data_IF_080655930782
#
_entry.id   IF_080655930782
#
_cell.length_a   1.000
_cell.length_b   1.000
_cell.length_c   1.000
_cell.angle_alpha   90.00
_cell.angle_beta   90.00
_cell.angle_gamma   90.00
#
_symmetry.space_group_name_H-M   'P 1'
#
loop_
_entity.id
_entity.type
_entity.pdbx_description
1 polymer ?
#
# COMPACT_ATOMS: atom_id res chain seq x y z
N UNK A 1 -12.36 -9.97 0.99
CA UNK A 1 -12.31 -10.32 -0.24
C UNK A 1 -10.98 -11.02 -0.73
N UNK A 2 -9.73 -10.49 -0.16
CA UNK A 2 -8.60 -11.06 -0.26
C UNK A 2 -7.91 -11.54 0.98
N UNK A 3 -8.32 -10.94 1.55
CA UNK A 3 -7.72 -11.67 3.17
C UNK A 3 -8.63 -13.11 3.43
N UNK A 4 -7.01 -13.49 4.24
CA UNK A 4 -7.22 -15.47 4.67
C UNK A 4 -7.39 -15.06 6.30
N UNK A 5 -8.10 -15.81 6.80
CA UNK A 5 -8.57 -15.54 8.30
C UNK A 5 -7.21 -16.59 8.83
N UNK A 6 -6.24 -16.98 8.26
CA UNK A 6 -5.22 -17.82 8.75
C UNK A 6 -3.97 -17.04 9.62
N UNK A 7 -3.90 -16.01 8.75
CA UNK A 7 -3.35 -14.37 9.48
C UNK A 7 -3.52 -13.70 10.19
N UNK A 8 -4.64 -14.40 11.03
CA UNK A 8 -4.79 -13.71 12.58
C UNK A 8 -3.98 -14.78 13.86
N UNK A 9 -4.27 -16.29 13.30
CA UNK A 9 -3.46 -17.06 13.63
C UNK A 9 -2.14 -16.73 14.22
N UNK A 10 -1.58 -16.37 13.16
CA UNK A 10 0.33 -16.23 12.59
C UNK A 10 0.40 -14.94 12.97
N UNK A 11 -0.77 -14.00 13.15
CA UNK A 11 -0.26 -12.81 13.95
C UNK A 11 0.01 -12.86 15.43
N UNK A 12 -0.99 -13.60 16.04
CA UNK A 12 -0.86 -13.74 17.35
C UNK A 12 0.43 -14.94 17.71
N UNK A 13 0.48 -15.88 16.93
CA UNK A 13 1.64 -16.73 17.32
C UNK A 13 3.03 -15.68 17.26
N UNK A 14 3.21 -14.64 16.13
CA UNK A 14 4.61 -14.24 16.11
C UNK A 14 4.55 -12.95 17.41
N UNK A 15 3.30 -12.57 17.62
CA UNK A 15 3.53 -11.30 18.99
C UNK A 15 3.24 -11.75 20.13
N UNK A 16 2.44 -13.01 20.29
CA UNK A 16 2.23 -13.55 21.70
C UNK A 16 0.77 -12.66 22.24
N UNK A 17 0.30 -12.07 21.46
CA UNK A 17 -0.51 -10.98 22.10
C UNK A 17 -1.84 -11.31 21.14
N UNK A 18 -3.14 -11.16 22.10
CA UNK A 18 -4.89 -11.27 21.24
C UNK A 18 -4.96 -10.10 20.72
N UNK A 19 -6.13 -9.85 20.29
CA UNK A 19 -6.88 -8.72 19.55
C UNK A 19 -8.04 -9.11 19.27
N UNK A 20 -8.89 -8.13 19.31
CA UNK A 20 -10.60 -8.43 18.92
C UNK A 20 -10.31 -8.31 17.12
N UNK A 21 -11.10 -9.04 16.76
CA UNK A 21 -11.43 -9.15 15.45
C UNK A 21 -12.59 -9.32 15.01
N UNK A 22 -13.36 -8.02 14.20
CA UNK A 22 -14.46 -7.94 13.04
C UNK A 22 -14.52 -8.30 12.01
N UNK A 23 -14.86 -9.40 11.75
CA UNK A 23 -14.65 -9.64 10.16
C UNK A 23 -16.62 -8.92 9.50
N UNK A 24 -16.24 -7.51 9.27
CA UNK A 24 -17.06 -6.84 8.72
C UNK A 24 -17.02 -5.56 7.44
N UNK A 25 -18.16 -5.56 6.49
CA UNK A 25 -17.66 -4.79 5.44
C UNK A 25 -18.06 -3.42 5.91
N UNK A 26 -17.40 -2.46 5.16
CA UNK A 26 -17.09 -0.66 5.72
C UNK A 26 -18.82 -0.04 4.89
N UNK A 27 -19.00 -1.04 4.25
CA UNK A 27 -20.51 -0.49 3.66
C UNK A 27 -21.41 -1.03 4.89
N UNK A 28 -21.31 -1.93 5.90
CA UNK A 28 -21.83 -2.19 6.32
C UNK A 28 -21.69 -1.88 7.81
N UNK A 29 -22.79 -0.47 7.85
CA UNK A 29 -22.58 0.71 8.73
C UNK A 29 -22.87 0.04 10.16
N UNK A 30 -23.88 -0.81 10.57
CA UNK A 30 -24.49 -1.47 11.81
C UNK A 30 -23.52 -1.97 12.11
N UNK A 31 -22.95 -3.61 11.28
CA UNK A 31 -21.93 -4.22 11.70
C UNK A 31 -20.84 -3.60 12.23
N UNK A 32 -20.07 -2.14 11.36
CA UNK A 32 -18.75 -1.15 11.93
C UNK A 32 -19.28 -1.09 13.03
N UNK A 33 -20.29 -0.27 13.74
CA UNK A 33 -21.23 0.32 14.56
C UNK A 33 -20.80 -0.62 15.84
N UNK A 34 -20.53 -1.77 15.50
CA UNK A 34 -20.92 -2.79 16.77
C UNK A 34 -19.46 -2.70 17.42
N UNK A 35 -18.22 -2.50 16.16
CA UNK A 35 -16.68 -2.52 16.90
C UNK A 35 -16.62 -1.15 17.72
N UNK A 36 -17.33 -0.09 16.87
CA UNK A 36 -16.91 1.20 18.16
C UNK A 36 -17.84 1.16 19.40
N UNK A 37 -18.91 0.51 19.22
CA UNK A 37 -19.99 0.41 20.63
C UNK A 37 -19.37 -0.61 21.91
N UNK A 38 -18.24 -1.72 21.67
CA UNK A 38 -18.00 -2.34 22.22
C UNK A 38 -16.69 -2.38 22.87
N UNK A 39 -15.44 -1.03 22.48
CA UNK A 39 -14.51 -0.60 22.42
C UNK A 39 -14.36 0.69 22.41
N UNK A 40 -13.17 0.75 23.45
CA UNK A 40 -12.72 2.20 23.35
C UNK A 40 -11.70 2.50 22.22
N UNK A 41 -11.87 3.60 21.32
CA UNK A 41 -11.27 3.58 19.99
C UNK A 41 -10.71 4.86 20.28
N UNK A 42 -8.91 4.90 20.59
CA UNK A 42 -8.18 6.22 20.13
C UNK A 42 -7.69 6.60 19.14
N UNK A 43 -7.78 5.96 17.60
CA UNK A 43 -7.63 5.79 16.77
C UNK A 43 -8.28 4.85 15.69
N UNK A 44 -8.25 5.15 14.35
CA UNK A 44 -8.14 4.63 13.33
C UNK A 44 -7.65 4.36 12.29
N UNK A 45 -6.30 3.38 11.93
CA UNK A 45 -5.34 3.19 11.02
C UNK A 45 -6.73 2.78 9.67
N UNK A 46 -6.71 3.29 8.46
CA UNK A 46 -8.10 3.09 7.44
C UNK A 46 -7.16 2.45 6.17
N UNK A 47 -6.61 0.96 5.89
CA UNK A 47 -6.75 0.19 5.15
C UNK A 47 -7.38 0.06 4.24
N UNK A 48 -8.73 -0.36 4.31
CA UNK A 48 -9.78 -0.54 3.82
C UNK A 48 -9.79 0.01 2.15
N UNK A 49 -9.70 -0.56 1.02
CA UNK A 49 -10.16 -0.19 -0.15
C UNK A 49 -9.74 -1.17 -1.22
N UNK A 50 -10.61 -0.94 -2.74
CA UNK A 50 -10.09 -1.96 -3.58
C UNK A 50 -8.85 -0.92 -4.21
N UNK A 51 -8.10 -1.58 -4.39
CA UNK A 51 -6.24 -0.83 -4.83
C UNK A 51 -5.98 -1.83 -6.38
N UNK A 52 -6.44 -2.49 -7.31
CA UNK A 52 -6.13 -2.76 -8.28
C UNK A 52 -6.72 -1.73 -9.59
N UNK A 53 -5.46 -1.01 -9.78
CA UNK A 53 -5.35 0.03 -11.01
C UNK A 53 -6.16 -0.19 -11.96
N UNK A 54 -5.90 -1.62 -12.82
CA UNK A 54 -6.11 -1.96 -14.24
C UNK A 54 -8.18 -1.89 -14.22
N UNK A 55 -8.01 -3.27 -12.67
CA UNK A 55 -9.59 -3.11 -12.74
C UNK A 55 -10.39 -2.03 -12.39
N UNK A 56 -10.23 -1.03 -11.73
CA UNK A 56 -10.49 0.06 -11.50
C UNK A 56 -11.03 0.88 -12.86
N UNK A 57 -10.44 0.43 -14.04
CA UNK A 57 -10.57 1.34 -15.20
C UNK A 57 -12.41 0.54 -15.77
N UNK A 58 -12.26 -0.82 -15.52
CA UNK A 58 -13.00 -2.04 -15.85
C UNK A 58 -14.37 -1.48 -14.82
N UNK A 59 -14.16 -1.21 -13.89
CA UNK A 59 -15.40 -1.26 -13.27
C UNK A 59 -15.24 -0.27 -12.16
N UNK A 60 -15.40 1.11 -12.80
CA UNK A 60 -14.90 2.32 -11.93
C UNK A 60 -16.23 2.51 -10.45
N UNK A 61 -17.64 2.35 -10.84
CA UNK A 61 -18.34 2.50 -10.14
C UNK A 61 -18.18 1.60 -8.74
N UNK A 62 -17.80 0.87 -9.09
CA UNK A 62 -17.41 -0.08 -7.50
C UNK A 62 -16.57 0.11 -6.98
N UNK A 63 -15.24 0.84 -7.35
CA UNK A 63 -14.06 1.50 -6.78
C UNK A 63 -14.65 2.62 -5.70
N UNK A 64 -15.45 3.60 -6.76
CA UNK A 64 -15.97 5.11 -6.27
C UNK A 64 -17.18 4.49 -4.80
N UNK A 65 -17.91 3.55 -5.15
CA UNK A 65 -18.96 2.93 -4.14
C UNK A 65 -18.12 2.74 -2.94
N UNK A 66 -17.06 1.64 -3.56
CA UNK A 66 -16.73 0.84 -1.93
C UNK A 66 -15.50 1.65 -1.42
N UNK A 67 -14.88 2.64 -2.16
CA UNK A 67 -13.60 3.18 -1.60
C UNK A 67 -14.08 4.85 -0.73
N UNK A 68 -14.99 5.54 -1.18
CA UNK A 68 -15.09 6.79 -0.95
C UNK A 68 -16.69 6.38 0.04
N UNK A 69 -17.91 5.60 -0.17
CA UNK A 69 -18.91 5.39 0.42
C UNK A 69 -18.62 4.83 1.53
N UNK A 70 -17.61 3.63 1.85
CA UNK A 70 -16.95 3.35 3.20
C UNK A 70 -16.05 3.65 3.65
N UNK A 71 -15.36 5.22 3.30
CA UNK A 71 -14.65 5.94 4.16
C UNK A 71 -15.47 7.28 4.67
N UNK A 72 -16.95 7.33 4.04
CA UNK A 72 -17.89 8.38 4.47
C UNK A 72 -18.30 7.40 6.07
N UNK A 73 -18.96 6.60 5.90
CA UNK A 73 -19.69 5.37 6.79
C UNK A 73 -18.20 5.35 7.85
N UNK A 74 -16.97 4.72 7.76
CA UNK A 74 -16.57 5.05 8.76
C UNK A 74 -16.14 6.50 9.49
N UNK A 75 -16.03 7.82 8.82
CA UNK A 75 -15.73 9.35 9.50
C UNK A 75 -17.12 9.42 10.08
N UNK A 76 -18.53 8.86 9.36
CA UNK A 76 -19.42 9.39 10.18
C UNK A 76 -19.58 8.46 11.68
N UNK A 77 -19.24 7.07 12.07
CA UNK A 77 -19.21 6.71 13.04
C UNK A 77 -18.12 7.45 14.14
N UNK A 78 -16.70 7.82 13.54
CA UNK A 78 -16.04 8.52 14.22
C UNK A 78 -16.20 9.30 14.84
N UNK A 79 -17.38 10.35 13.81
CA UNK A 79 -17.76 11.39 14.26
C UNK A 79 -18.78 11.21 15.51
N UNK A 80 -19.22 10.14 15.62
CA UNK A 80 -20.55 9.85 16.67
C UNK A 80 -20.09 9.10 17.96
N UNK A 81 -18.86 8.88 18.02
CA UNK A 81 -17.61 7.89 19.04
C UNK A 81 -16.84 8.88 19.48
N UNK A 82 -16.77 10.17 18.85
CA UNK A 82 -15.79 10.75 19.19
C UNK A 82 -14.47 10.74 18.86
N UNK A 83 -14.52 9.83 17.97
CA UNK A 83 -12.78 9.43 17.55
C UNK A 83 -12.28 9.86 16.41
N UNK A 84 -11.49 11.07 16.74
CA UNK A 84 -10.75 12.46 15.70
C UNK A 84 -9.66 12.68 15.22
N UNK A 85 -8.87 11.06 15.49
CA UNK A 85 -7.56 10.64 14.87
C UNK A 85 -7.43 9.42 13.92
N UNK A 86 -6.97 9.65 12.82
CA UNK A 86 -7.06 8.47 11.39
C UNK A 86 -5.60 8.52 11.00
N UNK A 87 -4.60 7.82 10.99
CA UNK A 87 -3.73 7.30 10.12
C UNK A 87 -4.71 6.95 8.41
N UNK A 88 -4.65 7.62 7.14
CA UNK A 88 -4.85 6.88 5.94
C UNK A 88 -4.56 6.14 4.86
N UNK A 89 -4.93 5.17 4.52
CA UNK A 89 -3.36 4.58 3.45
C UNK A 89 -4.10 5.52 2.48
N UNK A 90 -3.57 6.50 1.76
CA UNK A 90 -3.44 6.94 0.79
C UNK A 90 -2.56 5.99 -0.24
N UNK A 91 -2.06 6.60 -1.54
CA UNK A 91 -1.19 5.94 -2.44
C UNK A 91 -0.44 7.67 -3.30
N UNK A 92 0.35 6.94 -3.94
CA UNK A 92 1.46 8.06 -5.05
C UNK A 92 0.66 8.34 -5.99
N UNK A 93 -0.20 7.23 -6.78
CA UNK A 93 -1.60 7.14 -7.58
C UNK A 93 -1.88 8.76 -7.78
N UNK A 94 -2.35 9.14 -6.86
CA UNK A 94 -2.88 10.75 -6.53
C UNK A 94 -1.51 11.64 -7.01
N UNK A 95 -0.48 11.44 -7.72
CA UNK A 95 0.07 12.33 -8.58
C UNK A 95 -0.35 12.59 -9.82
N UNK A 96 -0.71 11.02 -10.38
CA UNK A 96 -0.95 10.98 -11.60
C UNK A 96 0.57 11.13 -11.75
N UNK A 97 0.85 11.92 -13.29
CA UNK A 97 2.17 11.85 -14.23
C UNK A 97 2.70 12.85 -13.56
N UNK A 98 3.71 12.86 -12.84
CA UNK A 98 4.91 13.79 -12.87
C UNK A 98 5.51 14.33 -13.67
N UNK A 99 6.09 15.71 -13.07
CA UNK A 99 6.43 16.52 -14.38
C UNK A 99 7.87 16.02 -14.25
N UNK A 100 8.21 15.90 -12.88
CA UNK A 100 9.71 15.38 -12.17
C UNK A 100 10.00 14.50 -11.61
N UNK A 101 10.74 14.05 -11.22
CA UNK A 101 10.92 13.23 -9.83
C UNK A 101 12.37 13.83 -8.51
N UNK A 102 12.84 13.77 -8.21
CA UNK A 102 11.88 12.79 -6.83
C UNK A 102 10.63 13.73 -6.77
N UNK A 103 9.51 13.11 -6.16
CA UNK A 103 8.22 13.84 -5.94
C UNK A 103 7.86 13.99 -4.33
N UNK A 104 7.60 15.08 -4.27
CA UNK A 104 7.47 16.00 -3.17
C UNK A 104 5.80 16.01 -2.83
N UNK A 105 5.30 15.76 -1.66
CA UNK A 105 4.10 16.43 -1.32
C UNK A 105 3.58 17.76 -1.69
N UNK A 106 4.38 18.41 -1.80
CA UNK A 106 3.55 19.91 -2.67
C UNK A 106 3.09 19.75 -4.50
N UNK A 107 3.61 18.62 -4.96
CA UNK A 107 3.08 18.02 -6.44
C UNK A 107 1.60 18.41 -6.41
N UNK A 108 1.27 19.11 -7.43
CA UNK A 108 -0.04 18.90 -7.87
C UNK A 108 -0.89 17.50 -8.28
N UNK A 109 -1.83 17.10 -7.34
CA UNK A 109 -2.50 16.10 -7.55
C UNK A 109 -3.51 15.67 -8.84
N UNK A 110 -2.83 15.03 -9.58
CA UNK A 110 -3.66 14.72 -11.19
C UNK A 110 -4.03 13.43 -11.44
N UNK A 111 -4.57 12.51 -10.45
CA UNK A 111 -4.98 11.21 -10.37
C UNK A 111 -5.34 10.74 -12.14
N UNK A 112 -4.75 9.89 -12.64
CA UNK A 112 -5.16 9.34 -14.48
C UNK A 112 -6.26 8.16 -14.49
N UNK A 113 -6.55 7.75 -12.96
CA UNK A 113 -7.17 6.35 -13.40
C UNK A 113 -8.40 6.26 -12.23
N UNK A 114 -9.38 5.42 -12.22
CA UNK A 114 -10.51 5.31 -11.24
C UNK A 114 -9.94 5.52 -9.59
N UNK A 115 -8.67 4.21 -9.80
CA UNK A 115 -8.29 4.23 -8.41
C UNK A 115 -7.62 5.09 -7.26
N UNK A 116 -6.80 6.04 -7.80
CA UNK A 116 -6.09 7.12 -7.85
C UNK A 116 -7.16 8.45 -7.43
N UNK A 117 -8.27 8.61 -7.88
CA UNK A 117 -9.09 9.48 -7.96
C UNK A 117 -10.42 9.20 -6.88
N UNK A 118 -10.45 7.85 -6.21
CA UNK A 118 -10.84 7.42 -5.09
C UNK A 118 -10.27 7.78 -4.01
N UNK A 119 -8.68 7.34 -4.33
CA UNK A 119 -7.88 8.28 -2.83
C UNK A 119 -7.60 9.63 -2.91
N UNK A 120 -7.50 10.76 -4.03
CA UNK A 120 -7.65 12.05 -4.14
C UNK A 120 -8.81 12.21 -4.07
N UNK A 121 -10.03 12.19 -3.83
CA UNK A 121 -11.53 12.56 -3.17
C UNK A 121 -11.63 12.07 -1.55
N UNK A 122 -11.03 11.11 -1.34
CA UNK A 122 -10.90 11.05 0.59
C UNK A 122 -10.00 11.69 0.63
N UNK A 123 -8.67 11.99 0.18
CA UNK A 123 -7.71 13.26 0.82
C UNK A 123 -8.58 14.44 0.94
N UNK A 124 -9.34 15.02 -0.03
CA UNK A 124 -10.02 16.24 0.14
C UNK A 124 -11.90 15.52 1.01
N UNK A 125 -12.06 15.07 1.16
CA UNK A 125 -13.27 15.17 1.88
C UNK A 125 -12.82 14.47 3.61
N UNK A 126 -11.43 14.33 3.59
CA UNK A 126 -10.73 14.21 5.05
C UNK A 126 -10.21 15.71 5.36
N UNK A 127 -10.20 16.29 4.23
CA UNK A 127 -8.88 17.61 4.63
C UNK A 127 -10.60 18.82 4.85
N UNK A 128 -12.09 18.67 4.00
CA UNK A 128 -13.08 19.11 4.86
C UNK A 128 -13.74 19.20 5.94
N UNK A 129 -13.51 17.16 6.17
CA UNK A 129 -14.20 17.16 7.95
C UNK A 129 -12.88 17.85 8.61
N UNK A 130 -11.72 17.77 8.60
CA UNK A 130 -10.80 18.47 9.28
C UNK A 130 -11.09 20.15 9.51
N UNK A 131 -11.92 20.65 8.83
CA UNK A 131 -12.24 21.99 8.59
C UNK A 131 -13.66 22.34 9.87
N UNK A 132 -14.54 21.33 9.92
CA UNK A 132 -15.76 21.08 10.85
C UNK A 132 -15.28 20.85 11.92
N UNK A 133 -14.13 20.51 12.91
CA UNK A 133 -13.54 20.54 13.81
C UNK A 133 -11.97 20.28 14.65
N UNK A 134 -11.78 21.50 14.94
CA UNK A 134 -9.93 21.68 15.13
C UNK A 134 -9.69 20.48 15.96
N UNK A 135 -10.27 19.37 16.47
CA UNK A 135 -9.77 18.05 16.93
C UNK A 135 -9.03 17.45 15.93
N UNK A 136 -9.37 17.46 15.04
CA UNK A 136 -9.54 16.02 13.90
C UNK A 136 -7.79 16.14 14.02
N UNK A 137 -6.98 14.89 13.60
CA UNK A 137 -5.61 14.91 13.07
C UNK A 137 -5.62 13.71 12.61
N UNK A 138 -5.55 13.94 10.80
CA UNK A 138 -5.15 13.37 10.22
C UNK A 138 -4.06 13.03 9.44
N UNK A 139 -3.28 12.00 9.21
CA UNK A 139 -2.12 11.90 8.45
C UNK A 139 -2.45 10.90 7.10
N UNK A 140 -2.44 11.59 5.91
CA UNK A 140 -2.49 10.92 4.92
C UNK A 140 -1.42 10.03 4.37
N UNK A 141 -0.91 9.21 4.25
CA UNK A 141 0.27 8.47 3.85
C UNK A 141 0.34 7.89 2.11
N UNK A 142 1.09 8.51 1.35
CA UNK A 142 0.83 8.63 -0.10
C UNK A 142 2.01 7.26 0.32
N UNK A 143 1.81 6.01 -0.58
CA UNK A 143 2.54 5.37 -0.74
C UNK A 143 3.07 5.11 -2.27
N UNK A 144 4.30 4.70 -2.16
CA UNK A 144 4.95 4.07 -3.79
C UNK A 144 5.04 2.48 -3.49
N UNK A 145 5.70 1.76 -4.19
CA UNK A 145 5.48 0.19 -4.04
C UNK A 145 5.73 -0.83 -2.90
N UNK A 146 5.04 -0.91 -1.84
CA UNK A 146 5.28 -1.73 -1.08
C UNK A 146 5.94 -3.19 -1.64
N UNK A 147 6.33 -3.94 -1.08
CA UNK A 147 6.70 -5.28 -1.73
C UNK A 147 7.82 -5.74 -0.16
N UNK A 148 8.07 -6.88 -0.15
CA UNK A 148 8.77 -8.18 0.74
C UNK A 148 7.70 -8.75 1.80
N UNK A 149 7.82 -9.15 2.52
CA UNK A 149 7.59 -10.06 3.64
C UNK A 149 7.52 -9.35 4.94
N UNK A 150 7.02 -10.05 5.99
CA UNK A 150 7.44 -10.35 7.16
C UNK A 150 8.86 -11.35 7.45
N UNK A 151 9.82 -10.78 7.89
CA UNK A 151 11.20 -11.19 7.83
C UNK A 151 10.75 -13.07 8.61
N UNK A 152 10.07 -13.26 9.44
CA UNK A 152 9.86 -14.72 9.60
C UNK A 152 9.59 -15.84 8.69
N UNK A 153 8.91 -15.18 7.14
CA UNK A 153 8.44 -16.20 6.53
C UNK A 153 7.04 -16.64 6.68
N UNK A 154 6.28 -16.15 7.92
CA UNK A 154 5.01 -16.12 8.28
C UNK A 154 3.66 -15.53 7.56
N UNK A 155 3.75 -14.36 7.04
CA UNK A 155 3.25 -13.54 6.31
C UNK A 155 3.54 -12.70 5.05
N UNK A 156 2.90 -12.80 4.65
CA UNK A 156 3.31 -12.10 3.37
C UNK A 156 2.01 -11.97 2.54
N UNK A 157 2.40 -11.63 0.86
CA UNK A 157 0.98 -11.18 -0.24
C UNK A 157 0.54 -12.47 -0.68
N UNK A 158 -0.66 -12.65 -0.72
CA UNK A 158 -1.11 -14.08 -1.11
C UNK A 158 -2.20 -13.28 -1.77
N UNK A 159 -2.17 -12.98 -2.97
CA UNK A 159 -2.95 -12.36 -4.05
C UNK A 159 -4.04 -13.41 -4.74
N UNK A 160 -5.38 -13.41 -4.95
CA UNK A 160 -6.21 -14.80 -5.60
C UNK A 160 -5.69 -14.44 -7.34
N UNK A 161 -5.73 -15.56 -7.88
CA UNK A 161 -5.24 -15.52 -9.06
C UNK A 161 -3.67 -15.10 -9.60
N UNK A 162 -3.72 -14.43 -10.86
CA UNK A 162 -2.92 -14.29 -11.35
C UNK A 162 -2.31 -12.41 -11.01
N UNK A 163 -1.41 -12.42 -10.24
CA UNK A 163 -0.50 -10.83 -9.67
C UNK A 163 -0.71 -10.20 -10.48
N UNK A 164 -1.21 -8.53 -9.81
CA UNK A 164 -1.15 -7.54 -10.34
C UNK A 164 0.26 -6.66 -10.24
N UNK A 165 0.52 -7.05 -9.16
CA UNK A 165 2.17 -6.42 -8.68
C UNK A 165 2.80 -7.28 -9.13
N UNK A 166 4.00 -6.41 -9.07
CA UNK A 166 5.66 -7.43 -9.63
C UNK A 166 6.06 -8.40 -8.84
N UNK A 167 6.59 -8.11 -7.46
CA UNK A 167 7.20 -8.91 -6.86
C UNK A 167 6.20 -9.97 -6.81
N UNK A 168 5.06 -9.96 -6.21
CA UNK A 168 4.27 -11.69 -6.02
C UNK A 168 4.55 -12.10 -7.32
N UNK A 169 4.47 -11.56 -8.49
CA UNK A 169 4.19 -11.87 -10.05
C UNK A 169 5.78 -13.00 -10.04
N UNK A 170 6.94 -12.35 -9.61
CA UNK A 170 7.98 -12.60 -9.52
C UNK A 170 8.41 -14.03 -8.78
N UNK A 171 7.66 -13.94 -7.22
CA UNK A 171 7.85 -14.97 -6.20
C UNK A 171 7.15 -16.25 -7.10
N UNK A 172 5.91 -15.90 -7.79
CA UNK A 172 5.34 -17.25 -8.36
C UNK A 172 6.12 -17.65 -9.53
N UNK A 173 6.44 -17.02 -10.60
CA UNK A 173 7.14 -17.27 -11.49
C UNK A 173 8.92 -18.42 -10.83
N UNK A 174 9.12 -17.44 -10.10
CA UNK A 174 10.37 -18.32 -9.27
C UNK A 174 9.93 -19.61 -8.86
N UNK A 175 8.71 -19.68 -8.31
CA UNK A 175 8.34 -21.03 -7.77
C UNK A 175 7.90 -22.02 -8.51
N UNK A 176 8.04 -21.26 -9.73
CA UNK A 176 7.18 -22.58 -10.96
C UNK A 176 5.52 -22.59 -11.18
N UNK A 177 5.02 -21.81 -10.19
CA UNK A 177 3.15 -21.46 -10.25
C UNK A 177 2.67 -20.94 -11.96
N UNK A 178 4.18 -19.66 -12.02
CA UNK A 178 3.77 -19.16 -13.31
C UNK A 178 4.99 -19.31 -14.30
N UNK A 179 4.35 -19.51 -15.71
CA UNK A 179 5.88 -20.19 -16.44
C UNK A 179 7.01 -19.01 -16.66
N UNK A 180 6.33 -17.35 -16.93
CA UNK A 180 7.66 -16.58 -17.50
C UNK A 180 6.56 -15.25 -16.83
N UNK A 181 7.19 -14.21 -16.62
CA UNK A 181 6.97 -12.84 -15.62
C UNK A 181 6.88 -11.97 -17.39
N UNK A 182 5.80 -11.16 -17.29
CA UNK A 182 5.62 -10.19 -18.37
C UNK A 182 6.03 -8.91 -18.16
N UNK A 183 7.07 -8.41 -18.71
CA UNK A 183 7.60 -6.61 -18.54
C UNK A 183 7.03 -5.80 -19.52
N UNK A 184 6.06 -4.87 -19.20
CA UNK A 184 5.32 -3.83 -19.82
C UNK A 184 6.17 -2.66 -20.34
N UNK A 185 6.63 -2.75 -22.03
CA UNK A 185 7.46 -1.86 -22.39
C UNK A 185 9.20 -2.47 -22.21
N UNK A 186 10.06 -1.71 -23.19
CA UNK A 186 11.47 -1.19 -22.83
C UNK A 186 11.99 -0.86 -23.81
N UNK A 187 10.61 0.32 -23.87
CA UNK A 187 11.17 1.29 -24.73
C UNK A 187 10.77 3.23 -24.04
N UNK A 188 10.91 2.84 -22.79
CA UNK A 188 10.91 4.00 -21.62
C UNK A 188 12.30 4.58 -21.68
N UNK A 189 12.34 5.87 -21.60
CA UNK A 189 13.66 6.88 -21.22
C UNK A 189 13.96 6.76 -19.86
N UNK A 190 14.09 5.16 -19.67
CA UNK A 190 15.23 5.21 -18.52
C UNK A 190 16.40 4.05 -19.10
N UNK A 191 17.23 3.75 -18.03
CA UNK A 191 18.19 3.32 -18.52
C UNK A 191 18.43 1.66 -18.95
N UNK A 192 17.32 1.17 -19.26
CA UNK A 192 16.99 -0.22 -19.29
C UNK A 192 16.10 -0.37 -20.24
N UNK A 193 15.08 0.48 -20.50
CA UNK A 193 13.87 0.61 -21.10
C UNK A 193 12.76 0.89 -20.43
N UNK A 194 12.77 0.04 -18.91
CA UNK A 194 11.99 -0.21 -18.42
C UNK A 194 11.31 0.29 -17.23
N UNK A 195 10.22 0.72 -17.10
CA UNK A 195 9.50 1.42 -15.85
C UNK A 195 10.00 1.16 -14.71
N UNK A 196 10.52 2.69 -14.07
CA UNK A 196 11.07 2.68 -12.67
C UNK A 196 10.31 3.13 -11.72
N UNK A 197 10.42 2.64 -10.23
CA UNK A 197 9.90 2.48 -9.17
C UNK A 197 10.25 2.66 -8.12
N UNK A 198 10.04 3.17 -6.76
CA UNK A 198 10.32 3.30 -5.77
C UNK A 198 9.64 2.08 -5.11
N UNK A 199 10.18 1.36 -4.49
CA UNK A 199 10.06 -0.29 -3.90
C UNK A 199 10.09 0.10 -2.04
N UNK A 200 9.56 0.06 -1.40
CA UNK A 200 9.53 0.24 0.08
C UNK A 200 9.28 -1.33 0.55
N UNK A 201 10.12 -1.79 1.70
CA UNK A 201 9.55 -2.97 2.34
C UNK A 201 8.22 -2.81 3.70
N UNK A 202 7.74 -3.20 3.01
CA UNK A 202 6.34 -3.53 3.95
C UNK A 202 6.53 -3.37 5.35
N UNK A 203 7.53 -4.10 6.02
CA UNK A 203 7.81 -3.70 7.15
C UNK A 203 8.50 -2.16 7.83
N UNK A 204 9.01 -1.42 6.77
CA UNK A 204 9.21 -0.02 6.66
C UNK A 204 7.98 0.83 6.33
N UNK A 205 7.15 0.19 6.06
CA UNK A 205 6.08 0.74 5.82
C UNK A 205 5.06 0.64 6.58
N UNK A 206 4.97 -0.54 7.38
CA UNK A 206 4.14 -0.78 9.08
C UNK A 206 4.73 0.76 9.63
N UNK A 207 6.69 0.45 9.89
CA UNK A 207 6.77 1.32 11.31
C UNK A 207 6.41 2.98 10.68
N UNK A 208 6.27 3.47 9.71
CA UNK A 208 5.91 4.54 9.38
C UNK A 208 4.35 4.69 9.45
N UNK A 209 3.65 3.51 9.61
CA UNK A 209 2.28 3.73 10.24
C UNK A 209 2.14 4.23 11.27
N UNK A 210 2.91 3.67 12.25
CA UNK A 210 3.51 3.49 13.56
C UNK A 210 3.74 5.09 14.00
N UNK A 211 4.51 5.67 13.53
CA UNK A 211 4.85 7.09 13.70
C UNK A 211 4.11 8.34 13.03
N UNK A 212 3.10 7.82 12.03
CA UNK A 212 2.05 8.58 11.76
C UNK A 212 1.20 8.83 12.73
N UNK A 213 0.91 7.45 13.26
CA UNK A 213 -0.19 7.13 13.97
C UNK A 213 0.53 8.15 15.95
N UNK A 214 1.64 8.03 16.12
CA UNK A 214 2.75 8.97 17.21
C UNK A 214 2.37 10.87 16.74
N UNK A 215 2.34 11.03 15.38
CA UNK A 215 2.08 12.12 15.09
C UNK A 215 0.62 13.16 15.08
N UNK A 216 -0.47 11.73 15.01
CA UNK A 216 -1.50 12.28 15.11
C UNK A 216 -2.40 11.97 16.38
N UNK A 217 -1.56 11.74 16.69
CA UNK A 217 -1.87 11.67 18.98
C UNK A 217 -1.46 12.69 19.07
N UNK A 218 -0.81 13.48 18.70
CA UNK A 218 -0.49 14.59 19.40
C UNK A 218 -0.04 15.84 18.51
N UNK A 219 -0.37 16.12 17.67
CA UNK A 219 -1.35 17.24 16.16
C UNK A 219 -2.38 17.41 16.24
N UNK A 220 -2.98 18.43 15.67
CA UNK A 220 -4.20 18.78 14.79
C UNK A 220 -4.54 18.90 13.09
N UNK A 221 -4.98 18.94 12.80
CA UNK A 221 -5.06 19.25 11.48
C UNK A 221 -4.74 17.85 10.05
N UNK A 222 -4.68 18.46 9.01
CA UNK A 222 -4.08 17.19 7.96
C UNK A 222 -2.88 17.35 7.09
N UNK A 223 -1.77 16.25 7.74
CA UNK A 223 -0.69 16.45 7.01
C UNK A 223 -0.68 15.39 6.25
N UNK A 224 0.02 15.59 5.07
CA UNK A 224 0.12 14.74 3.83
C UNK A 224 2.16 14.27 4.01
N UNK A 225 1.78 12.51 4.06
CA UNK A 225 3.66 12.13 3.96
C UNK A 225 3.43 11.34 2.67
N UNK A 226 5.05 11.35 2.28
CA UNK A 226 5.30 10.50 1.24
C UNK A 226 6.35 9.34 2.04
N UNK A 227 5.60 8.01 1.79
CA UNK A 227 6.16 6.97 2.42
C UNK A 227 6.74 5.95 1.34
N UNK A 228 8.08 6.12 0.62
CA UNK A 228 8.93 5.95 0.01
C UNK A 228 10.58 5.85 0.36
N UNK A 229 11.47 5.22 -0.31
CA UNK A 229 12.95 5.10 -0.28
C UNK A 229 13.85 6.16 -0.59
N UNK A 230 12.80 7.09 -1.38
CA UNK A 230 13.81 8.10 -2.50
C UNK A 230 14.23 7.62 -3.51
N UNK A 231 14.70 6.17 -3.71
CA UNK A 231 15.19 5.54 -4.97
C UNK A 231 14.23 5.08 -6.14
N UNK A 232 14.52 4.75 -6.77
CA UNK A 232 14.00 4.31 -7.89
C UNK A 232 15.12 2.81 -8.71
N UNK A 233 14.06 1.64 -9.19
CA UNK A 233 14.28 0.33 -8.82
C UNK A 233 13.65 0.38 -10.28
N UNK A 234 14.31 0.12 -11.71
CA UNK A 234 13.52 -0.49 -13.16
C UNK A 234 13.11 -1.75 -12.60
N UNK A 235 12.13 -2.22 -13.46
CA UNK A 235 11.75 -3.56 -13.51
C UNK A 235 12.99 -5.14 -13.44
N UNK A 236 13.79 -4.48 -14.69
CA UNK A 236 15.17 -5.37 -15.01
C UNK A 236 15.68 -5.52 -13.39
N UNK A 237 16.15 -4.50 -12.73
CA UNK A 237 16.86 -3.99 -11.64
C UNK A 237 16.53 -5.00 -10.84
N UNK A 238 15.04 -4.71 -10.44
CA UNK A 238 14.32 -5.82 -9.35
C UNK A 238 14.40 -7.00 -9.68
N UNK A 239 14.28 -7.85 -10.87
CA UNK A 239 14.33 -8.88 -11.81
C UNK A 239 15.89 -9.71 -10.92
N UNK A 240 16.93 -9.01 -11.01
CA UNK A 240 18.31 -8.87 -11.13
C UNK A 240 18.63 -9.02 -9.32
N UNK A 241 18.43 -8.43 -8.52
CA UNK A 241 18.48 -7.95 -7.14
C UNK A 241 17.11 -9.94 -6.83
N UNK A 242 15.95 -10.24 -7.01
CA UNK A 242 15.58 -11.13 -7.00
C UNK A 242 16.35 -12.38 -7.22
N UNK A 243 16.85 -12.19 -8.76
CA UNK A 243 17.65 -13.39 -8.63
C UNK A 243 19.23 -13.79 -7.59
N UNK A 244 19.51 -12.47 -7.38
CA UNK A 244 20.69 -12.66 -6.53
C UNK A 244 19.98 -12.82 -4.88
N UNK A 245 19.21 -12.01 -4.91
CA UNK A 245 18.66 -12.58 -2.97
C UNK A 245 17.96 -13.97 -3.07
N UNK A 246 17.53 -14.45 -4.02
CA UNK A 246 16.97 -15.86 -4.12
C UNK A 246 17.98 -17.29 -4.26
N UNK A 247 18.68 -16.92 -5.13
CA UNK A 247 19.05 -17.77 -6.05
C UNK A 247 18.20 -18.62 -7.25
N UNK A 248 17.08 -17.93 -7.60
CA UNK A 248 16.10 -18.61 -8.55
C UNK A 248 16.26 -17.69 -9.42
N UNK A 249 15.93 -17.87 -10.95
CA UNK A 249 16.01 -17.69 -11.82
C UNK A 249 14.27 -17.67 -12.63
N UNK A 250 14.45 -16.29 -13.06
CA UNK A 250 12.81 -15.49 -12.95
C UNK A 250 13.02 -15.18 -15.12
N UNK A 251 12.71 -16.66 -15.46
CA UNK A 251 12.21 -16.47 -16.97
C UNK A 251 11.13 -14.80 -17.26
N UNK A 252 11.58 -14.06 -17.86
CA UNK A 252 10.48 -13.07 -18.56
C UNK A 252 10.79 -12.95 -20.04
N UNK A 253 9.47 -12.28 -20.52
CA UNK A 253 8.95 -11.73 -21.70
C UNK A 253 8.63 -10.16 -22.34
N UNK A 254 9.50 -9.57 -22.77
CA UNK A 254 9.07 -8.20 -23.07
C UNK A 254 7.51 -8.37 -24.03
N UNK A 255 6.49 -7.51 -23.41
CA UNK A 255 5.08 -6.87 -23.87
C UNK A 255 4.69 -5.32 -24.15
N UNK A 256 4.06 -5.04 -24.32
CA UNK A 256 3.85 -3.92 -25.25
C UNK A 256 3.54 -2.99 -23.91
N UNK A 257 3.47 -1.57 -23.97
CA UNK A 257 3.49 -0.76 -22.43
C UNK A 257 1.86 -0.87 -21.58
N UNK A 258 1.60 -1.01 -20.56
CA UNK A 258 0.49 -0.90 -19.95
C UNK A 258 -0.09 0.78 -20.05
N UNK A 259 -1.47 0.34 -20.67
CA UNK A 259 -2.06 2.27 -20.54
C UNK A 259 -2.10 2.79 -19.21
N UNK A 260 -1.55 4.10 -19.24
CA UNK A 260 -1.16 5.04 -17.85
C UNK A 260 -0.10 4.49 -17.08
N UNK A 261 0.68 3.74 -17.79
CA UNK A 261 1.86 3.47 -17.01
C UNK A 261 2.86 4.74 -17.33
N UNK A 262 4.04 5.19 -16.20
CA UNK A 262 4.80 6.16 -16.19
C UNK A 262 5.96 5.78 -16.33
N UNK A 263 6.94 6.51 -16.95
CA UNK A 263 7.96 6.32 -17.08
C UNK A 263 8.55 6.02 -15.88
N UNK A 264 8.86 6.72 -14.72
CA UNK A 264 9.61 7.23 -13.60
C UNK A 264 8.73 7.77 -12.43
N UNK A 265 8.92 6.89 -11.07
CA UNK A 265 8.15 7.27 -10.26
C UNK A 265 8.97 7.35 -9.36
N UNK A 266 9.49 8.09 -8.50
CA UNK A 266 9.73 7.56 -6.63
C UNK A 266 9.85 9.24 -5.99
N UNK A 267 9.91 8.97 -5.08
CA UNK A 267 9.46 9.63 -3.86
C UNK A 267 10.44 10.68 -3.76
N UNK A 268 10.31 11.82 -3.05
CA UNK A 268 10.78 12.52 -1.71
C UNK A 268 10.59 11.71 -0.41
N UNK A 269 11.21 11.40 0.78
CA UNK A 269 11.05 10.89 1.48
C UNK A 269 11.48 11.94 2.82
N UNK A 270 11.93 13.29 2.38
CA UNK A 270 12.36 14.26 3.61
C UNK A 270 11.37 14.45 4.40
N UNK A 271 9.82 15.16 3.86
CA UNK A 271 9.18 15.40 4.80
C UNK A 271 8.92 14.41 5.96
N UNK A 272 8.82 12.92 5.48
CA UNK A 272 8.20 11.82 6.61
C UNK A 272 9.29 11.74 7.57
N UNK A 273 11.20 11.89 6.87
CA UNK A 273 12.05 11.93 7.55
C UNK A 273 12.15 13.00 8.93
N UNK A 274 11.64 14.47 8.51
CA UNK A 274 12.10 15.45 9.12
C UNK A 274 10.42 15.80 10.23
N UNK A 275 9.67 14.72 10.29
CA UNK A 275 8.23 15.38 10.52
C UNK A 275 8.22 14.06 11.67
N UNK A 276 8.08 13.12 11.31
CA UNK A 276 7.39 11.63 11.95
C UNK A 276 8.39 11.41 11.94
N UNK A 277 10.29 11.76 12.04
CA UNK A 277 11.12 10.78 12.56
C UNK A 277 11.45 9.44 11.95
N UNK A 278 10.72 9.23 10.47
CA UNK A 278 10.73 7.99 10.19
C UNK A 278 11.93 8.00 9.05
N UNK A 279 12.47 6.82 8.25
CA UNK A 279 13.00 6.55 6.63
C UNK A 279 13.13 4.85 6.74
N UNK A 280 12.87 4.81 5.64
CA UNK A 280 13.01 3.25 5.03
C UNK A 280 14.36 3.06 5.34
N UNK A 281 14.68 1.98 6.18
CA UNK A 281 15.94 1.21 6.54
C UNK A 281 16.28 0.18 5.92
N UNK A 282 15.27 -0.63 4.87
CA UNK A 282 15.64 -2.15 4.33
C UNK A 282 15.52 -1.59 2.84
N UNK A 283 16.83 -2.40 1.98
CA UNK A 283 16.96 -2.43 0.87
C UNK A 283 16.29 -3.09 -0.13
N UNK A 284 16.44 -3.24 -1.69
CA UNK A 284 15.84 -3.78 -2.37
C UNK A 284 16.42 -5.42 -2.24
N UNK A 285 17.38 -5.54 -1.95
CA UNK A 285 18.16 -6.99 -1.69
C UNK A 285 16.92 -7.63 -0.10
N UNK A 286 16.91 -7.22 0.43
CA UNK A 286 16.00 -7.42 1.64
C UNK A 286 14.98 -7.39 1.47
N UNK A 287 14.02 -6.63 0.50
CA UNK A 287 13.12 -6.56 0.18
C UNK A 287 12.48 -8.05 -0.63
N UNK A 288 13.80 -8.41 -1.78
CA UNK A 288 13.13 -10.14 -2.66
C UNK A 288 13.69 -11.07 -1.75
N UNK A 289 14.50 -10.97 -0.54
CA UNK A 289 14.83 -11.63 0.22
C UNK A 289 13.64 -12.29 1.13
N UNK A 290 12.94 -11.46 2.10
CA UNK A 290 11.68 -11.55 2.94
C UNK A 290 10.53 -11.82 2.04
N UNK A 291 10.55 -11.35 0.60
CA UNK A 291 9.18 -11.88 -0.20
C UNK A 291 9.69 -13.27 -0.87
N UNK A 292 10.57 -13.95 -0.71
CA UNK A 292 11.24 -15.16 -1.26
C UNK A 292 10.93 -16.07 -0.09
N UNK A 293 11.47 -15.72 1.01
CA UNK A 293 11.58 -16.83 2.32
C UNK A 293 10.21 -16.69 2.49
N UNK A 294 8.57 -15.71 2.23
CA UNK A 294 7.39 -16.17 2.30
C UNK A 294 7.08 -16.62 1.24
N UNK A 295 7.29 -16.80 -0.03
CA UNK A 295 6.56 -17.94 -0.87
C UNK A 295 7.29 -19.07 -0.93
N UNK A 296 8.74 -19.18 -0.72
CA UNK A 296 9.53 -20.31 -0.15
C UNK A 296 8.16 -21.77 0.53
N UNK A 297 8.45 -20.97 1.78
CA UNK A 297 7.79 -21.77 2.80
C UNK A 297 6.34 -22.03 3.03
N UNK A 298 5.44 -21.15 1.76
CA UNK A 298 4.07 -20.96 1.71
C UNK A 298 4.10 -21.26 0.39
N UNK A 299 4.28 -22.37 -0.12
CA UNK A 299 4.04 -22.29 -2.08
C UNK A 299 2.43 -22.08 -2.40
N UNK A 300 1.63 -22.30 -1.22
CA UNK A 300 -0.19 -22.24 -1.38
C UNK A 300 -1.05 -20.82 -0.96
N UNK A 301 0.55 -20.13 -0.27
CA UNK A 301 -0.12 -19.11 0.28
C UNK A 301 -0.65 -19.43 1.25
N UNK A 302 -1.82 -18.77 2.25
CA UNK A 302 -2.19 -18.77 3.36
C UNK A 302 -2.72 -20.59 3.38
N UNK A 303 -2.92 -21.09 2.41
CA UNK A 303 -3.55 -22.29 2.22
C UNK A 303 -2.77 -23.53 2.69
N UNK A 304 -2.72 -24.65 3.64
CA UNK A 304 -1.73 -25.91 3.88
C UNK A 304 -2.46 -26.84 2.51
#
# INVERSE_FOLDING_TARGET
SNSKPEVLNRIKEITGKDFKFYEVDLLDKDGLEVAFAENEIDAVIHFAGLKAVGESVQIPLRYYHNNITGTIILCELMEKYNVKKMVFSSSATVYGMPDRVPISEDFPLRPTNPYGRTKFMIEEILRDLAVTDDKWSIALLRYFNPIGAHPSGRIGEDPNGIPNNLMPYITQVASGKLKELRVFGNDYPTKDGTGVRDYIHVVDLAKGHLKALEKVANSTGVDAYNLGTGTGYSVLEVIEAFEKASGQKVPYIITDRRPGDVAICYADPSKAKKELGWVAEKGIYEMCADAWNWQSKNPNGYED
#
